data_IF_583466310899
#
_entry.id   IF_583466310899
#
_cell.length_a   1.000
_cell.length_b   1.000
_cell.length_c   1.000
_cell.angle_alpha   90.00
_cell.angle_beta   90.00
_cell.angle_gamma   90.00
#
_symmetry.space_group_name_H-M   'P 1'
#
loop_
_entity.id
_entity.type
_entity.pdbx_description
1 polymer ?
#
# COMPACT_ATOMS: atom_id res chain seq x y z
N UNK A 1 -15.29 18.02 -2.95
CA UNK A 1 -15.75 16.59 -2.08
C UNK A 1 -15.34 15.48 -3.01
N UNK A 2 -14.64 15.46 -4.44
CA UNK A 2 -14.33 14.12 -5.47
C UNK A 2 -13.08 13.11 -4.73
N UNK A 3 -12.41 13.72 -3.52
CA UNK A 3 -10.97 13.24 -3.12
C UNK A 3 -10.89 11.37 -2.78
N UNK A 4 -12.01 11.11 -1.79
CA UNK A 4 -12.45 10.29 -1.27
C UNK A 4 -12.32 8.65 -2.47
N UNK A 5 -13.10 9.01 -3.38
CA UNK A 5 -13.16 7.74 -4.85
C UNK A 5 -12.22 7.72 -4.96
N UNK A 6 -11.20 9.12 -5.31
CA UNK A 6 -9.96 8.88 -5.94
C UNK A 6 -8.54 8.03 -4.89
N UNK A 7 -8.93 8.47 -3.68
CA UNK A 7 -7.59 8.14 -2.54
C UNK A 7 -7.93 6.37 -2.66
N UNK A 8 -9.11 6.04 -2.67
CA UNK A 8 -10.03 4.65 -2.67
C UNK A 8 -9.34 3.85 -4.24
N UNK A 9 -9.59 3.93 -4.62
CA UNK A 9 -8.32 3.15 -6.18
C UNK A 9 -7.22 3.47 -6.31
N UNK A 10 -6.44 4.23 -5.26
CA UNK A 10 -4.98 4.26 -5.31
C UNK A 10 -4.67 3.56 -3.70
N UNK A 11 -5.20 2.76 -3.17
CA UNK A 11 -4.50 2.12 -1.94
C UNK A 11 -3.04 1.14 -2.83
N UNK A 12 -2.68 1.47 -1.94
CA UNK A 12 -1.24 0.42 -2.33
C UNK A 12 -0.78 -0.54 -0.91
N UNK A 13 -0.35 -1.78 -1.24
CA UNK A 13 0.05 -2.62 -0.65
C UNK A 13 1.95 -2.19 0.10
N UNK A 14 1.56 -2.16 1.71
CA UNK A 14 2.41 -1.52 2.39
C UNK A 14 3.23 -2.80 3.18
N UNK A 15 4.36 -3.37 2.49
CA UNK A 15 5.33 -4.46 3.55
C UNK A 15 5.75 -4.28 4.41
N UNK A 16 5.54 -4.93 5.65
CA UNK A 16 6.05 -5.03 7.03
C UNK A 16 6.80 -5.74 6.97
N UNK A 17 7.85 -5.33 8.20
CA UNK A 17 9.16 -6.75 8.66
C UNK A 17 9.51 -6.42 10.11
N UNK A 18 10.93 -6.58 10.64
CA UNK A 18 11.09 -6.77 11.65
C UNK A 18 12.53 -5.90 11.40
N UNK A 19 12.65 -5.26 13.19
CA UNK A 19 14.10 -4.84 13.00
C UNK A 19 14.91 -5.78 13.72
N UNK A 20 16.08 -6.66 13.02
CA UNK A 20 17.18 -7.27 13.59
C UNK A 20 16.37 -8.68 13.81
N UNK A 21 15.71 -8.86 14.95
CA UNK A 21 14.92 -10.63 15.18
C UNK A 21 13.34 -10.78 14.90
N UNK A 22 12.86 -11.68 14.24
CA UNK A 22 11.79 -11.88 13.56
C UNK A 22 10.55 -12.48 15.01
N UNK A 23 10.63 -11.62 15.82
CA UNK A 23 9.60 -11.86 16.92
C UNK A 23 8.25 -11.33 16.97
N UNK A 24 7.37 -12.30 16.94
CA UNK A 24 5.85 -11.64 16.52
C UNK A 24 5.77 -11.05 15.43
N UNK A 25 4.48 -9.93 15.73
CA UNK A 25 4.29 -10.07 14.20
C UNK A 25 4.85 -8.38 13.86
N UNK A 26 5.08 -8.51 12.02
CA UNK A 26 5.95 -7.06 11.49
C UNK A 26 5.65 -5.83 12.17
N UNK A 27 6.45 -4.85 12.65
CA UNK A 27 5.91 -3.86 13.34
C UNK A 27 6.62 -2.20 12.64
N UNK A 28 7.54 -2.55 11.60
CA UNK A 28 8.49 -1.70 10.81
C UNK A 28 8.30 -2.03 9.43
N UNK A 29 9.45 -0.94 8.11
CA UNK A 29 9.29 -1.40 6.78
C UNK A 29 10.67 -2.20 7.42
N UNK A 30 10.52 -3.05 5.97
CA UNK A 30 11.36 -4.42 5.59
C UNK A 30 12.84 -3.95 6.04
N UNK A 31 13.54 -2.68 5.36
CA UNK A 31 14.59 -2.48 4.84
C UNK A 31 14.36 -0.73 4.73
N UNK A 32 15.58 0.12 4.71
CA UNK A 32 15.99 1.15 4.31
C UNK A 32 15.52 1.91 2.76
N UNK A 33 14.33 2.71 2.98
CA UNK A 33 13.60 3.09 1.57
C UNK A 33 13.83 4.51 1.47
N UNK A 34 13.74 4.97 -0.31
CA UNK A 34 13.88 6.16 -0.15
C UNK A 34 13.08 6.67 -1.03
N UNK A 35 12.14 7.75 -0.87
CA UNK A 35 11.30 7.86 -1.99
C UNK A 35 11.03 9.56 -2.30
N UNK A 36 10.86 9.79 -3.47
CA UNK A 36 10.80 11.07 -4.15
C UNK A 36 9.55 11.94 -4.82
N UNK A 37 9.54 13.26 -3.97
CA UNK A 37 8.44 13.69 -5.13
C UNK A 37 9.07 15.30 -5.16
N UNK A 38 9.41 15.94 -6.68
CA UNK A 38 10.00 17.08 -6.88
C UNK A 38 10.96 17.03 -6.13
N UNK A 39 11.69 18.47 -5.23
CA UNK A 39 12.53 18.64 -4.32
C UNK A 39 12.93 18.24 -2.97
N UNK A 40 11.56 17.44 -3.13
CA UNK A 40 11.54 16.63 -1.55
C UNK A 40 11.88 15.32 -1.53
N UNK A 41 12.97 15.02 -0.98
CA UNK A 41 13.37 13.50 -0.38
C UNK A 41 12.51 12.80 0.66
N UNK A 42 12.41 11.85 0.57
CA UNK A 42 11.92 10.99 2.25
C UNK A 42 12.82 9.73 2.68
N UNK A 43 12.86 9.70 3.28
CA UNK A 43 13.96 7.97 3.66
C UNK A 43 13.48 7.55 4.81
N UNK A 44 12.95 6.49 5.11
CA UNK A 44 12.48 5.50 5.93
C UNK A 44 13.73 4.55 6.54
N UNK A 45 13.61 4.33 7.82
CA UNK A 45 14.98 3.13 8.50
C UNK A 45 14.10 2.55 9.16
N UNK A 46 14.36 1.41 9.62
CA UNK A 46 13.85 0.76 10.31
C UNK A 46 14.13 0.97 12.10
N UNK A 47 13.09 0.57 12.41
CA UNK A 47 13.63 1.27 13.82
C UNK A 47 13.54 0.13 15.07
N UNK A 48 13.72 -0.13 16.28
CA UNK A 48 13.37 -0.71 17.27
C UNK A 48 12.47 -0.95 17.55
N UNK A 49 11.80 -1.67 18.43
CA UNK A 49 10.34 -1.96 18.59
C UNK A 49 10.18 -0.71 20.20
N UNK A 50 9.42 -0.31 20.24
CA UNK A 50 9.07 0.78 21.36
C UNK A 50 9.87 2.40 20.60
N UNK A 51 10.05 2.35 19.69
CA UNK A 51 10.91 3.93 18.94
C UNK A 51 9.30 4.64 18.83
N UNK A 52 8.47 3.85 18.74
CA UNK A 52 7.11 4.75 17.53
C UNK A 52 7.86 5.48 16.11
N UNK A 53 6.71 6.03 15.81
CA UNK A 53 7.05 6.88 14.49
C UNK A 53 7.64 8.20 14.65
N UNK A 54 9.19 8.42 14.37
CA UNK A 54 9.58 10.06 14.34
C UNK A 54 9.52 10.15 12.81
N UNK A 55 8.69 10.90 12.75
CA UNK A 55 8.46 11.71 11.37
C UNK A 55 7.86 13.28 12.40
N UNK A 56 8.01 14.04 11.03
CA UNK A 56 6.84 15.22 11.21
C UNK A 56 5.40 14.66 11.37
N UNK A 57 4.38 15.25 11.88
CA UNK A 57 3.03 15.44 11.41
C UNK A 57 2.22 14.85 10.32
N UNK A 58 2.78 15.00 9.10
CA UNK A 58 1.62 14.93 8.08
C UNK A 58 2.46 13.50 7.34
N UNK A 59 3.61 13.38 7.17
CA UNK A 59 4.30 11.64 7.21
C UNK A 59 3.77 10.45 8.32
N UNK A 60 3.71 11.17 9.26
CA UNK A 60 3.41 10.27 11.33
C UNK A 60 1.77 10.14 10.63
N UNK A 61 1.05 10.59 9.91
CA UNK A 61 -0.21 10.45 9.93
C UNK A 61 -0.07 9.14 8.91
N UNK A 62 0.62 9.21 7.57
CA UNK A 62 0.25 8.40 6.12
C UNK A 62 0.72 7.24 6.84
N UNK A 63 2.04 6.94 7.83
CA UNK A 63 2.86 6.03 8.49
C UNK A 63 1.57 5.15 9.45
N UNK A 64 1.15 5.93 10.09
CA UNK A 64 -0.16 5.21 10.93
C UNK A 64 -1.18 4.96 10.39
N UNK A 65 -1.43 5.16 9.03
CA UNK A 65 -2.93 4.48 8.24
C UNK A 65 -2.09 3.52 7.49
N UNK A 66 -1.15 3.52 7.21
CA UNK A 66 -0.19 2.44 6.43
C UNK A 66 -0.04 1.08 7.59
N UNK A 67 -0.14 1.37 8.88
CA UNK A 67 -0.07 0.32 10.08
C UNK A 67 1.35 0.10 10.07
N UNK A 68 2.23 0.80 10.07
CA UNK A 68 3.59 1.15 11.25
C UNK A 68 4.11 1.52 12.04
N UNK A 69 4.12 0.78 12.68
CA UNK A 69 4.42 0.96 14.07
C UNK A 69 5.92 1.67 14.43
N UNK A 70 6.77 1.23 14.35
CA UNK A 70 8.14 1.79 14.27
C UNK A 70 9.10 2.35 12.72
N UNK A 71 9.15 3.63 12.60
CA UNK A 71 10.06 3.82 11.63
C UNK A 71 10.54 5.28 12.04
N UNK A 72 12.33 5.26 11.70
CA UNK A 72 12.71 6.46 11.33
C UNK A 72 12.87 7.29 10.68
N UNK A 73 12.80 8.36 10.45
CA UNK A 73 12.21 9.51 8.68
C UNK A 73 13.33 10.05 8.74
N UNK A 74 13.90 10.79 7.27
CA UNK A 74 14.67 11.81 7.41
C UNK A 74 14.17 12.12 5.93
N UNK A 75 14.08 13.38 6.08
CA UNK A 75 13.47 14.22 4.73
C UNK A 75 14.44 15.28 4.64
N UNK A 76 14.33 15.63 3.46
CA UNK A 76 15.77 16.58 2.55
C UNK A 76 14.83 16.97 1.58
N UNK A 77 14.99 18.39 0.85
CA UNK A 77 14.40 19.14 0.06
C UNK A 77 13.01 20.41 0.93
N UNK A 78 12.11 20.88 -0.14
CA UNK A 78 11.81 21.63 0.52
C UNK A 78 10.38 20.96 1.01
N UNK A 79 10.30 20.49 2.53
CA UNK A 79 9.23 20.05 2.82
C UNK A 79 7.80 20.89 3.89
N UNK A 80 7.99 22.34 3.10
CA UNK A 80 7.19 23.07 3.89
C UNK A 80 6.11 22.79 2.29
N UNK A 81 6.04 22.25 1.44
CA UNK A 81 5.29 21.83 -0.04
C UNK A 81 4.58 20.10 0.41
N UNK A 82 2.92 20.52 1.24
CA UNK A 82 2.48 19.24 1.39
C UNK A 82 2.14 18.18 0.44
N UNK A 83 1.83 18.73 -0.36
CA UNK A 83 1.65 18.07 -1.94
C UNK A 83 2.63 16.89 -2.30
N UNK A 84 3.74 17.44 -1.88
CA UNK A 84 5.14 16.48 -2.36
C UNK A 84 5.68 16.05 -1.25
N UNK A 85 5.34 16.60 -0.37
CA UNK A 85 6.11 15.87 0.63
C UNK A 85 5.06 14.18 1.31
N UNK A 86 3.71 14.53 0.97
CA UNK A 86 3.08 13.60 0.90
C UNK A 86 2.89 12.31 0.24
N UNK A 87 3.23 12.50 -1.25
CA UNK A 87 3.47 12.03 -2.47
C UNK A 87 4.98 11.07 -2.50
N UNK A 88 5.71 12.05 -1.63
CA UNK A 88 7.73 11.31 -1.39
C UNK A 88 7.30 10.43 -0.36
N UNK A 89 6.30 10.36 0.41
CA UNK A 89 6.21 9.58 1.95
C UNK A 89 5.04 8.15 0.70
N UNK A 90 4.57 8.41 0.11
CA UNK A 90 3.61 7.30 -0.09
C UNK A 90 4.52 7.00 -1.57
N UNK A 91 5.14 7.17 -2.20
CA UNK A 91 6.83 6.57 -2.91
C UNK A 91 7.03 5.61 -2.70
N UNK A 92 7.94 6.21 -0.91
CA UNK A 92 8.57 5.80 -0.37
C UNK A 92 7.95 4.12 0.11
N UNK A 93 6.62 4.26 0.46
CA UNK A 93 5.99 2.78 0.86
C UNK A 93 5.91 2.18 -0.43
N UNK A 94 5.84 2.42 -1.31
CA UNK A 94 5.32 1.80 -2.87
C UNK A 94 6.45 1.02 -2.99
N UNK A 95 7.41 1.74 -2.59
CA UNK A 95 8.89 0.68 -3.51
C UNK A 95 9.20 -0.45 -1.77
N UNK A 96 8.65 -0.09 -1.02
CA UNK A 96 8.44 -0.97 0.23
C UNK A 96 8.33 -2.83 -0.50
N UNK A 97 7.45 -3.16 -1.99
CA UNK A 97 6.93 -4.25 -2.53
C UNK A 97 8.09 -4.35 -3.86
N UNK A 98 8.71 -3.13 -4.48
CA UNK A 98 9.54 -3.22 -5.05
C UNK A 98 10.87 -3.82 -5.09
N UNK A 99 11.38 -4.02 -3.87
CA UNK A 99 12.58 -4.31 -3.41
C UNK A 99 12.09 -5.80 -3.89
N UNK A 100 13.66 -6.92 -3.91
CA UNK A 100 13.42 -8.29 -4.21
C UNK A 100 14.58 -8.89 -2.88
N UNK A 101 14.16 -8.98 -1.56
CA UNK A 101 14.68 -9.41 -0.84
C UNK A 101 14.69 -11.43 -0.80
N UNK A 102 16.36 -11.74 0.29
CA UNK A 102 16.39 -13.34 0.04
C UNK A 102 14.76 -13.77 0.08
N UNK A 103 13.90 -13.22 0.59
CA UNK A 103 12.79 -14.32 1.14
C UNK A 103 11.76 -14.53 -0.06
N UNK A 104 11.89 -13.56 -1.13
CA UNK A 104 11.31 -13.74 -2.45
C UNK A 104 11.95 -14.49 -3.27
N UNK A 105 13.12 -15.04 -3.27
CA UNK A 105 14.06 -16.09 -4.17
C UNK A 105 13.76 -16.89 -4.79
N UNK A 106 12.14 -17.42 -4.20
CA UNK A 106 11.92 -18.74 -4.86
C UNK A 106 10.85 -18.35 -5.91
N UNK A 107 11.21 -19.55 -6.97
CA UNK A 107 10.37 -19.40 -7.94
C UNK A 107 8.36 -18.89 -7.46
N UNK A 108 8.12 -17.96 -8.51
CA UNK A 108 6.25 -17.89 -8.16
C UNK A 108 6.13 -19.18 -8.81
N UNK A 109 4.64 -20.14 -8.39
CA UNK A 109 3.95 -20.52 -9.14
C UNK A 109 2.99 -19.90 -10.01
N UNK A 110 2.36 -19.48 -10.71
CA UNK A 110 1.57 -18.65 -11.58
C UNK A 110 0.24 -19.52 -11.49
N UNK A 111 -1.08 -18.89 -10.31
CA UNK A 111 -1.90 -19.64 -10.97
C UNK A 111 -2.53 -19.12 -11.80
N UNK A 112 -3.79 -19.62 -12.39
CA UNK A 112 -4.52 -18.91 -13.60
C UNK A 112 -5.05 -17.34 -13.49
N UNK A 113 -5.57 -16.55 -13.37
CA UNK A 113 -5.80 -14.99 -13.44
C UNK A 113 -7.47 -15.31 -13.26
N UNK A 114 -8.12 -14.66 -12.08
CA UNK A 114 -9.54 -14.66 -11.82
C UNK A 114 -10.12 -14.19 -12.63
N UNK A 115 -10.04 -13.60 -14.00
CA UNK A 115 -10.45 -13.40 -14.89
C UNK A 115 -10.84 -14.34 -15.82
N UNK A 116 -9.68 -15.20 -16.20
CA UNK A 116 -9.99 -16.44 -16.78
C UNK A 116 -10.72 -18.04 -15.91
N UNK A 117 -10.67 -17.52 -14.47
CA UNK A 117 -10.76 -18.69 -13.88
C UNK A 117 -12.92 -18.61 -14.08
N UNK A 118 -13.09 -17.28 -14.13
CA UNK A 118 -14.38 -16.26 -14.29
C UNK A 118 -14.85 -16.25 -15.50
N UNK A 119 -14.16 -16.67 -16.41
CA UNK A 119 -14.87 -15.79 -17.40
C UNK A 119 -16.33 -16.31 -17.95
N UNK A 120 -16.71 -17.40 -17.61
CA UNK A 120 -18.45 -17.76 -17.95
C UNK A 120 -19.28 -16.73 -17.30
N UNK A 121 -18.82 -16.72 -16.45
CA UNK A 121 -19.35 -16.07 -15.36
C UNK A 121 -19.68 -13.76 -15.44
N UNK A 122 -18.45 -13.69 -15.84
CA UNK A 122 -18.35 -12.41 -15.70
C UNK A 122 -18.75 -12.33 -17.64
N UNK A 123 -18.79 -12.88 -18.01
CA UNK A 123 -19.74 -12.81 -19.64
C UNK A 123 -20.91 -12.88 -19.69
N UNK A 124 -21.48 -13.18 -18.51
CA UNK A 124 -22.89 -12.49 -18.70
C UNK A 124 -23.38 -11.23 -18.80
N UNK A 125 -24.59 -11.50 -18.91
CA UNK A 125 -24.78 -9.49 -19.26
C UNK A 125 -26.01 -9.46 -17.74
N UNK A 126 -25.25 -8.30 -17.25
CA UNK A 126 -25.34 -7.79 -15.92
C UNK A 126 -26.70 -7.51 -15.78
N UNK A 127 -27.58 -6.73 -16.95
CA UNK A 127 -28.64 -5.72 -17.52
C UNK A 127 -30.04 -7.15 -17.97
N UNK A 128 -29.61 -8.46 -17.97
CA UNK A 128 -30.90 -9.33 -18.52
C UNK A 128 -31.47 -10.56 -17.32
N UNK A 129 -30.09 -10.53 -16.46
CA UNK A 129 -30.97 -11.42 -15.22
C UNK A 129 -32.26 -10.54 -14.26
N UNK A 130 -31.81 -9.31 -13.75
CA UNK A 130 -33.00 -8.88 -13.28
C UNK A 130 -34.57 -8.95 -14.00
N UNK A 131 -34.48 -8.87 -14.85
CA UNK A 131 -35.78 -8.34 -15.75
C UNK A 131 -36.37 -9.46 -16.01
N UNK A 132 -35.69 -10.98 -16.33
CA UNK A 132 -36.49 -12.14 -16.32
C UNK A 132 -37.08 -12.75 -15.22
N UNK A 133 -36.35 -12.42 -14.03
CA UNK A 133 -36.51 -13.05 -12.90
C UNK A 133 -38.12 -12.26 -12.31
N UNK A 134 -38.42 -10.73 -12.91
CA UNK A 134 -39.60 -10.37 -12.89
C UNK A 134 -40.49 -10.96 -13.18
N UNK A 135 -40.47 -11.06 -14.90
CA UNK A 135 -41.34 -11.96 -15.49
C UNK A 135 -41.88 -13.30 -15.11
N UNK A 136 -40.72 -13.73 -14.13
CA UNK A 136 -41.12 -15.47 -13.73
C UNK A 136 -42.17 -15.22 -12.55
N UNK A 137 -42.05 -14.18 -11.65
CA UNK A 137 -43.13 -14.31 -10.64
C UNK A 137 -45.04 -13.25 -10.77
N UNK A 138 -44.64 -12.91 -12.52
CA UNK A 138 -45.99 -12.24 -12.56
C UNK A 138 -46.91 -13.82 -13.74
N UNK A 139 -46.66 -14.76 -13.67
CA UNK A 139 -46.84 -15.63 -14.65
C UNK A 139 -47.13 -16.98 -13.41
#
# INVERSE_FOLDING_TARGET
MKIMPVQKLSVIPVRRGYWGNKIGKPHNVPFKVTGKCGSVTVRMVPAPRGSGIVAIRVPKKVLQFAGIDGVFTSSRGSTKTLGNFVKATFDCLLKSYGFLTLEFWKETRFSKSPFQEYTDLLAKPTGKALILEEERVEA
#
